data_IF_768074230026
#
_entry.id   IF_768074230026
#
_cell.length_a   1.000
_cell.length_b   1.000
_cell.length_c   1.000
_cell.angle_alpha   90.00
_cell.angle_beta   90.00
_cell.angle_gamma   90.00
#
_symmetry.space_group_name_H-M   'P 1'
#
loop_
_entity.id
_entity.type
_entity.pdbx_description
1 polymer ?
#
# COMPACT_ATOMS: atom_id res chain seq x y z
N UNK A 1 13.04 64.03 26.54
CA UNK A 1 12.25 63.37 27.94
C UNK A 1 11.04 62.95 26.52
N UNK A 2 10.17 61.54 26.97
CA UNK A 2 9.55 60.50 26.14
C UNK A 2 10.73 59.53 25.46
N UNK A 3 10.95 58.56 25.69
CA UNK A 3 10.54 57.32 26.82
C UNK A 3 9.73 56.25 26.56
N UNK A 4 10.40 55.01 25.99
CA UNK A 4 9.81 53.68 26.19
C UNK A 4 9.44 53.26 24.56
N UNK A 5 10.30 52.39 24.06
CA UNK A 5 10.51 50.82 24.46
C UNK A 5 9.05 49.78 23.85
N UNK A 6 8.83 49.34 22.43
CA UNK A 6 8.28 48.52 22.27
C UNK A 6 9.14 47.07 21.61
N UNK A 7 10.19 46.27 22.09
CA UNK A 7 10.35 45.16 22.18
C UNK A 7 9.14 44.48 22.25
N UNK A 8 8.51 43.97 20.69
CA UNK A 8 7.75 42.44 20.82
C UNK A 8 7.98 41.98 19.68
N UNK A 9 8.93 40.71 20.05
CA UNK A 9 9.14 39.50 19.55
C UNK A 9 8.33 39.08 18.59
N UNK A 10 8.50 38.68 17.38
CA UNK A 10 7.67 37.53 16.93
C UNK A 10 8.69 37.05 15.36
N UNK A 11 9.89 36.22 16.34
CA UNK A 11 10.30 35.40 15.58
C UNK A 11 9.39 34.30 15.51
N UNK A 12 8.65 34.02 14.28
CA UNK A 12 7.52 32.74 13.76
C UNK A 12 8.82 31.48 12.99
N UNK A 13 9.31 30.90 13.64
CA UNK A 13 10.28 29.83 12.62
C UNK A 13 8.74 29.29 11.54
N UNK A 14 9.45 29.63 10.30
CA UNK A 14 8.27 29.21 9.54
C UNK A 14 9.03 27.47 9.73
N UNK A 15 8.19 26.78 10.52
CA UNK A 15 8.22 24.95 10.71
C UNK A 15 7.15 24.64 9.84
N UNK A 16 7.36 24.99 8.39
CA UNK A 16 6.74 23.90 7.24
C UNK A 16 7.45 23.62 6.32
N UNK A 17 8.47 22.61 5.49
CA UNK A 17 6.93 21.63 5.42
C UNK A 17 8.74 19.79 5.89
N UNK A 18 8.54 19.19 6.26
CA UNK A 18 8.94 17.71 6.21
C UNK A 18 7.82 16.90 6.44
N UNK A 19 6.77 17.27 5.19
CA UNK A 19 5.28 16.43 5.39
C UNK A 19 5.65 16.30 3.56
N UNK A 20 6.47 15.38 2.96
CA UNK A 20 6.79 15.18 1.46
C UNK A 20 6.67 14.69 0.64
N UNK A 21 6.48 12.93 1.46
CA UNK A 21 6.89 11.70 0.69
C UNK A 21 5.73 10.61 0.63
N UNK A 22 5.17 10.39 2.26
CA UNK A 22 4.68 9.66 2.31
C UNK A 22 3.18 9.53 2.01
N UNK A 23 2.31 11.04 2.38
CA UNK A 23 1.03 11.78 2.02
C UNK A 23 1.00 11.71 -0.41
N UNK A 24 2.30 11.89 -0.33
CA UNK A 24 2.26 11.84 -2.19
C UNK A 24 1.90 10.28 -2.69
N UNK A 25 2.56 9.20 -2.27
CA UNK A 25 2.59 7.59 -3.17
C UNK A 25 0.94 7.52 -2.06
N UNK A 26 0.58 7.68 -1.36
CA UNK A 26 -0.94 7.52 -0.80
C UNK A 26 -2.06 7.70 -1.96
N UNK A 27 -1.86 9.10 -2.52
CA UNK A 27 -2.41 9.64 -3.53
C UNK A 27 -2.67 9.26 -4.85
N UNK A 28 -1.41 9.03 -5.24
CA UNK A 28 -0.58 9.04 -6.25
C UNK A 28 -0.39 7.20 -6.68
N UNK A 29 -0.40 6.18 -5.77
CA UNK A 29 -0.11 4.85 -6.10
C UNK A 29 -1.06 4.03 -5.09
N UNK A 30 -1.55 4.35 -3.97
CA UNK A 30 -2.66 3.43 -3.17
C UNK A 30 -4.06 3.46 -3.66
N UNK A 31 -4.33 5.14 -3.92
CA UNK A 31 -5.81 5.60 -3.69
C UNK A 31 -6.11 5.14 -4.99
N UNK A 32 -5.45 5.52 -6.62
CA UNK A 32 -5.85 4.46 -8.16
C UNK A 32 -6.22 3.35 -7.66
N UNK A 33 -5.37 2.12 -7.17
CA UNK A 33 -5.27 1.17 -6.83
C UNK A 33 -6.74 0.45 -6.29
N UNK A 34 -7.12 1.24 -5.35
CA UNK A 34 -8.24 1.09 -3.96
C UNK A 34 -9.56 1.46 -5.14
N UNK A 35 -9.40 2.67 -6.39
CA UNK A 35 -10.68 2.85 -6.79
C UNK A 35 -10.81 1.87 -8.14
N UNK A 36 -10.20 1.22 -8.45
CA UNK A 36 -9.86 0.15 -9.72
C UNK A 36 -10.73 -1.52 -8.73
N UNK A 37 -10.72 -1.34 -7.30
CA UNK A 37 -11.09 -2.85 -7.02
C UNK A 37 -12.74 -2.01 -6.05
N UNK A 38 -12.77 -0.74 -6.27
CA UNK A 38 -14.38 -0.26 -5.82
C UNK A 38 -15.20 0.07 -6.88
N UNK A 39 -14.80 0.04 -8.25
CA UNK A 39 -15.15 0.44 -9.40
C UNK A 39 -15.53 -0.96 -9.58
N UNK A 40 -14.91 -2.59 -9.51
CA UNK A 40 -15.09 -3.38 -9.39
C UNK A 40 -16.35 -4.47 -9.08
N UNK A 41 -16.85 -3.58 -7.81
CA UNK A 41 -17.88 -3.87 -6.90
C UNK A 41 -16.84 -4.58 -5.83
N UNK A 42 -15.92 -4.59 -5.64
CA UNK A 42 -14.96 -5.00 -4.65
C UNK A 42 -14.38 -4.50 -3.44
N UNK A 43 -15.09 -4.47 -2.02
CA UNK A 43 -15.10 -3.78 -1.05
C UNK A 43 -13.78 -4.23 -0.02
N UNK A 44 -13.37 -3.03 -0.58
CA UNK A 44 -11.56 -3.18 0.43
C UNK A 44 -12.23 -2.54 2.13
N UNK A 45 -11.78 -3.47 3.31
CA UNK A 45 -11.46 -3.12 4.58
C UNK A 45 -10.06 -2.85 5.05
N UNK A 46 -9.66 -1.77 4.98
CA UNK A 46 -8.72 -1.60 5.34
C UNK A 46 -8.36 -1.88 7.02
N UNK A 47 -6.86 -2.77 7.05
CA UNK A 47 -6.83 -2.75 8.67
C UNK A 47 -5.57 -2.52 9.33
N UNK A 48 -5.82 -1.59 10.47
CA UNK A 48 -4.81 -0.73 11.13
C UNK A 48 -3.54 -1.34 11.44
N UNK A 49 -3.74 -2.68 11.73
CA UNK A 49 -2.77 -3.94 12.12
C UNK A 49 -2.32 -4.27 10.85
N UNK A 50 -0.97 -3.88 10.70
CA UNK A 50 0.32 -4.33 9.03
C UNK A 50 0.23 -5.91 9.59
N UNK A 51 0.34 -6.78 8.98
CA UNK A 51 1.19 -7.75 8.74
C UNK A 51 2.09 -8.20 9.04
N UNK A 52 3.05 -9.03 9.81
CA UNK A 52 4.27 -9.21 10.36
C UNK A 52 5.02 -10.07 9.12
N UNK A 53 3.82 -10.78 8.52
CA UNK A 53 4.68 -11.29 7.03
C UNK A 53 5.33 -10.60 5.58
N UNK A 54 4.70 -9.70 5.50
CA UNK A 54 4.73 -8.92 4.33
C UNK A 54 5.51 -7.03 4.94
N UNK A 55 5.76 -7.29 6.03
CA UNK A 55 6.64 -6.06 6.27
C UNK A 55 8.03 -6.16 5.98
N UNK A 56 8.37 -5.69 4.56
CA UNK A 56 10.09 -5.87 4.50
C UNK A 56 10.33 -4.54 4.79
N UNK A 57 11.49 -4.27 4.72
CA UNK A 57 12.36 -2.98 5.17
C UNK A 57 12.58 -2.28 3.81
N UNK A 58 12.46 -1.35 3.32
CA UNK A 58 12.31 -0.52 2.53
C UNK A 58 11.17 -0.44 1.69
N UNK A 59 10.22 -0.52 2.25
CA UNK A 59 8.65 -0.57 1.13
C UNK A 59 7.80 -0.35 2.37
N UNK A 60 6.57 0.45 1.76
CA UNK A 60 5.53 0.65 2.79
C UNK A 60 4.58 -0.46 2.56
N UNK A 61 3.19 -0.92 3.37
CA UNK A 61 2.50 -1.99 3.32
C UNK A 61 1.65 -1.58 3.45
N UNK A 62 0.28 -1.94 2.82
CA UNK A 62 -1.27 -1.73 3.30
C UNK A 62 -1.83 -3.09 3.25
N UNK A 63 -3.09 -3.51 4.36
CA UNK A 63 -3.70 -4.64 4.27
C UNK A 63 -4.68 -4.03 4.40
N UNK A 64 -6.16 -5.10 3.37
CA UNK A 64 -7.23 -5.22 3.34
C UNK A 64 -7.81 -6.81 3.51
N UNK A 65 -9.01 -6.83 4.05
CA UNK A 65 -10.01 -7.47 4.13
C UNK A 65 -10.62 -7.72 3.15
N UNK A 66 -10.92 -8.23 2.43
CA UNK A 66 -12.14 -8.69 1.36
C UNK A 66 -12.82 -10.10 1.15
N UNK A 67 -13.91 -10.38 0.80
CA UNK A 67 -14.97 -11.52 1.12
C UNK A 67 -14.24 -13.05 0.77
N UNK A 68 -13.19 -12.72 -0.22
CA UNK A 68 -12.59 -13.61 -0.65
C UNK A 68 -11.62 -14.04 0.00
N UNK A 69 -10.62 -13.23 0.97
CA UNK A 69 -9.77 -13.59 1.43
C UNK A 69 -8.73 -11.91 1.73
N UNK A 70 -7.70 -11.89 1.45
CA UNK A 70 -6.73 -10.53 2.05
C UNK A 70 -6.20 -10.20 0.96
N UNK A 71 -6.16 -8.75 0.48
CA UNK A 71 -5.18 -8.13 -0.42
C UNK A 71 -3.82 -7.49 0.83
N UNK A 72 -2.67 -7.57 0.25
CA UNK A 72 -1.58 -6.51 0.16
C UNK A 72 -0.84 -5.77 -0.21
N UNK A 73 -0.89 -4.53 -0.58
CA UNK A 73 -0.46 -3.67 -1.02
C UNK A 73 1.18 -3.54 -0.77
N UNK A 74 2.17 -3.29 -1.37
CA UNK A 74 3.70 -3.53 -1.37
C UNK A 74 4.12 -2.25 -2.04
N UNK A 75 4.46 -1.58 -1.75
CA UNK A 75 4.78 -0.03 -2.61
C UNK A 75 5.56 0.94 -2.05
N UNK A 76 6.41 1.96 -2.31
CA UNK A 76 7.14 2.81 -2.21
C UNK A 76 8.56 2.22 -2.14
N UNK A 77 8.96 1.90 -2.66
CA UNK A 77 10.38 0.51 -2.95
C UNK A 77 11.62 1.93 -3.03
N UNK A 78 12.16 1.30 -1.76
CA UNK A 78 13.73 1.60 -2.16
C UNK A 78 14.44 0.92 -2.87
N UNK A 79 14.16 -0.21 -3.00
CA UNK A 79 14.90 -0.97 -4.28
C UNK A 79 13.89 -2.15 -4.36
N UNK A 80 13.62 -2.34 -5.73
CA UNK A 80 12.76 -3.10 -6.20
C UNK A 80 12.98 -4.87 -6.55
N UNK A 81 14.01 -5.37 -6.47
CA UNK A 81 14.89 -6.44 -6.75
C UNK A 81 14.90 -6.92 -5.59
N UNK A 82 14.98 -6.37 -4.39
CA UNK A 82 15.53 -6.59 -3.37
C UNK A 82 14.33 -7.46 -2.24
N UNK A 83 12.87 -6.25 -2.87
CA UNK A 83 11.63 -6.35 -2.44
C UNK A 83 10.84 -8.08 -2.53
N UNK A 84 11.31 -7.85 -4.22
CA UNK A 84 11.21 -8.81 -5.51
C UNK A 84 11.80 -10.37 -4.32
N UNK A 85 12.88 -10.48 -3.88
CA UNK A 85 13.82 -11.57 -3.64
C UNK A 85 13.23 -12.03 -2.31
N UNK A 86 13.05 -11.20 -1.37
CA UNK A 86 11.83 -11.24 0.33
C UNK A 86 10.64 -11.74 0.18
N UNK A 87 10.20 -11.66 -0.98
CA UNK A 87 8.50 -11.61 -1.37
C UNK A 87 8.93 -13.15 -1.62
N UNK A 88 9.68 -13.29 -2.72
CA UNK A 88 10.43 -15.22 -3.52
C UNK A 88 10.39 -16.19 -2.46
N UNK A 89 11.20 -15.34 -1.42
CA UNK A 89 11.31 -16.05 -0.07
C UNK A 89 10.25 -16.22 0.74
N UNK A 90 9.70 -15.45 1.10
CA UNK A 90 8.37 -15.69 1.96
C UNK A 90 7.49 -16.20 1.25
N UNK A 91 7.00 -16.37 0.35
CA UNK A 91 6.55 -17.54 -0.67
C UNK A 91 6.96 -19.01 -0.94
N UNK A 92 7.88 -19.35 -0.28
CA UNK A 92 9.09 -20.21 -0.40
C UNK A 92 8.88 -21.13 0.93
N UNK A 93 8.81 -20.13 2.14
CA UNK A 93 9.20 -20.56 3.15
C UNK A 93 7.52 -20.36 4.71
N UNK A 94 6.91 -19.80 3.78
CA UNK A 94 5.63 -19.60 4.32
C UNK A 94 4.25 -20.84 3.41
N UNK A 95 3.94 -21.77 4.74
CA UNK A 95 2.57 -22.86 4.05
C UNK A 95 1.22 -21.41 4.04
N UNK A 96 0.88 -21.63 3.01
CA UNK A 96 -0.45 -20.96 2.07
C UNK A 96 -1.86 -21.91 2.33
N UNK A 97 -2.58 -22.26 2.58
CA UNK A 97 -3.83 -22.93 2.19
C UNK A 97 -3.44 -23.07 0.81
N UNK A 98 -3.77 -22.06 0.15
CA UNK A 98 -3.46 -21.85 -1.12
C UNK A 98 -2.60 -20.90 -2.19
N UNK A 99 -1.94 -21.11 -2.89
CA UNK A 99 -0.84 -20.37 -3.64
C UNK A 99 -1.58 -18.97 -3.56
N UNK A 100 -0.72 -17.80 -3.29
CA UNK A 100 -0.82 -16.29 -3.52
C UNK A 100 -0.89 -15.99 -4.41
N UNK A 101 -1.52 -15.10 -5.39
CA UNK A 101 -1.31 -14.17 -6.31
C UNK A 101 -0.91 -13.11 -6.55
N UNK A 102 -0.34 -13.15 -6.90
CA UNK A 102 0.36 -11.51 -7.10
C UNK A 102 0.62 -10.81 -8.49
N UNK A 103 0.03 -9.69 -8.46
CA UNK A 103 0.60 -8.56 -9.40
C UNK A 103 2.18 -7.88 -9.24
N UNK A 104 2.72 -7.76 -10.12
CA UNK A 104 4.44 -7.05 -9.78
C UNK A 104 4.52 -5.51 -10.77
N UNK A 105 4.56 -4.52 -10.37
CA UNK A 105 4.86 -3.45 -11.41
C UNK A 105 6.02 -2.78 -10.53
N UNK A 106 6.33 -1.55 -11.48
CA UNK A 106 7.71 -0.68 -10.99
C UNK A 106 7.33 0.00 -10.19
N UNK A 107 5.93 0.29 -9.09
CA UNK A 107 5.98 0.90 -8.39
C UNK A 107 5.20 0.11 -7.19
N UNK A 108 4.21 -0.60 -7.51
CA UNK A 108 3.73 -1.51 -6.29
C UNK A 108 3.75 -2.87 -6.53
N UNK A 109 3.18 -3.75 -5.71
CA UNK A 109 2.84 -5.04 -5.62
C UNK A 109 1.40 -5.69 -5.17
N UNK A 110 0.97 -6.14 -5.42
CA UNK A 110 -0.17 -6.77 -4.84
C UNK A 110 -0.60 -8.22 -4.69
N UNK A 111 -0.42 -8.56 -3.57
CA UNK A 111 -0.33 -10.04 -3.48
C UNK A 111 -2.06 -9.90 -2.71
N UNK A 112 -2.70 -11.42 -3.45
CA UNK A 112 -4.29 -11.99 -3.13
C UNK A 112 -3.74 -12.93 -2.08
N UNK A 113 -4.02 -12.90 -0.92
CA UNK A 113 -4.25 -14.36 -0.39
C UNK A 113 -5.31 -14.84 0.05
N UNK A 114 -6.00 -16.06 -0.94
CA UNK A 114 -7.25 -16.48 -0.64
C UNK A 114 -7.76 -17.40 0.48
N UNK A 115 -8.31 -16.73 1.31
CA UNK A 115 -9.02 -17.54 2.25
C UNK A 115 -10.22 -18.80 2.27
N UNK A 116 -11.38 -18.81 1.10
CA UNK A 116 -11.96 -19.25 0.88
C UNK A 116 -12.27 -20.03 -0.61
N UNK A 117 -13.24 -20.95 -0.82
CA UNK A 117 -13.47 -21.32 -2.39
C UNK A 117 -14.45 -20.29 -2.83
N UNK A 118 -14.14 -19.47 -2.91
CA UNK A 118 -15.33 -18.16 -4.01
C UNK A 118 -14.85 -18.19 -5.18
N UNK A 119 -14.83 -18.77 -6.09
CA UNK A 119 -14.67 -18.92 -7.49
C UNK A 119 -14.73 -17.69 -8.07
N UNK A 120 -16.33 -17.30 -8.05
CA UNK A 120 -16.44 -15.95 -8.68
C UNK A 120 -16.14 -14.81 -8.30
N UNK A 121 -15.35 -14.93 -6.94
CA UNK A 121 -14.81 -13.57 -6.21
C UNK A 121 -13.27 -13.08 -7.19
N UNK A 122 -12.49 -14.65 -7.27
CA UNK A 122 -11.72 -15.06 -7.48
C UNK A 122 -10.74 -14.71 -8.99
N UNK A 123 -12.24 -15.22 -9.78
CA UNK A 123 -12.13 -14.43 -11.34
C UNK A 123 -12.17 -13.06 -11.32
N UNK A 124 -13.02 -12.46 -10.10
CA UNK A 124 -12.48 -10.93 -10.53
C UNK A 124 -11.46 -10.09 -10.16
N UNK A 125 -10.85 -10.99 -9.32
CA UNK A 125 -9.21 -10.14 -8.79
C UNK A 125 -8.57 -10.51 -9.96
N UNK A 126 -8.73 -12.36 -10.77
CA UNK A 126 -7.67 -12.30 -11.95
C UNK A 126 -7.90 -11.29 -12.85
N UNK A 127 -9.11 -11.17 -13.28
CA UNK A 127 -9.76 -9.90 -14.36
C UNK A 127 -9.03 -8.31 -13.98
N UNK A 128 -8.93 -8.30 -13.07
CA UNK A 128 -8.44 -7.37 -12.39
C UNK A 128 -6.92 -6.90 -12.52
N UNK A 129 -6.10 -7.91 -12.12
CA UNK A 129 -4.74 -8.09 -12.01
C UNK A 129 -3.92 -8.56 -13.63
N UNK A 130 -5.24 -8.71 -14.80
CA UNK A 130 -4.72 -8.49 -16.43
C UNK A 130 -4.90 -7.81 -16.99
N UNK A 131 -6.03 -6.81 -16.13
CA UNK A 131 -6.34 -5.74 -17.02
C UNK A 131 -6.36 -4.00 -16.68
N UNK A 132 -6.91 -4.38 -15.55
CA UNK A 132 -7.10 -2.89 -14.93
C UNK A 132 -6.02 -2.38 -14.01
N UNK A 133 -5.37 -3.51 -13.48
CA UNK A 133 -4.18 -2.67 -12.33
C UNK A 133 -2.47 -2.48 -12.64
N UNK A 134 -2.04 -3.57 -14.36
CA UNK A 134 -1.07 -3.56 -14.38
C UNK A 134 -1.10 -1.57 -15.62
N UNK A 135 -1.76 -1.11 -16.12
CA UNK A 135 -1.67 0.19 -16.00
C UNK A 135 -0.99 1.36 -15.13
N UNK A 136 -1.00 1.53 -13.46
CA UNK A 136 -1.13 2.32 -13.04
C UNK A 136 0.18 2.21 -12.41
#
# INVERSE_FOLDING_TARGET
>A
MLKIFYFFILIFPILFLSACSSNTLQETVVKPIIDEFEEAGIKLKEREEYSNLFSISGSDEKQYEVDGGSIYLIYGYSNKEKIMEELTRIFAETEFQYPPESLYTDKFCIIYIRKSDYEVFDQKIDTLFEHNLKGI
#
